data_IF_042743688487
#
_entry.id   IF_042743688487
#
_cell.length_a   1.000
_cell.length_b   1.000
_cell.length_c   1.000
_cell.angle_alpha   90.00
_cell.angle_beta   90.00
_cell.angle_gamma   90.00
#
_symmetry.space_group_name_H-M   'P 1'
#
loop_
_entity.id
_entity.type
_entity.pdbx_description
1 polymer ?
#
# COMPACT_ATOMS: atom_id res chain seq x y z
N UNK A 1 -7.81 -6.56 13.49
CA UNK A 1 -7.20 -5.13 12.46
C UNK A 1 -7.63 -5.12 11.18
N UNK A 2 -8.36 -3.98 10.94
CA UNK A 2 -8.63 -3.96 9.43
C UNK A 2 -7.50 -3.80 8.72
N UNK A 3 -7.06 -4.44 7.37
CA UNK A 3 -6.27 -3.95 6.43
C UNK A 3 -4.52 -4.80 6.60
N UNK A 4 -4.38 -5.91 7.61
CA UNK A 4 -2.97 -6.18 8.01
C UNK A 4 -2.56 -6.46 6.87
N UNK A 5 -2.68 -7.48 5.91
CA UNK A 5 -2.30 -7.58 5.03
C UNK A 5 -1.60 -6.77 3.94
N UNK A 6 -2.43 -5.80 3.91
CA UNK A 6 -1.76 -4.46 2.98
C UNK A 6 -0.37 -3.72 3.88
N UNK A 7 -0.18 -4.21 5.30
CA UNK A 7 1.07 -3.59 5.89
C UNK A 7 1.74 -4.99 6.06
N UNK A 8 1.83 -6.16 6.07
CA UNK A 8 2.84 -7.65 5.86
C UNK A 8 3.43 -7.53 4.71
N UNK A 9 2.60 -7.60 3.24
CA UNK A 9 3.16 -7.24 1.86
C UNK A 9 3.76 -6.16 1.80
N UNK A 10 3.09 -4.74 2.53
CA UNK A 10 4.29 -3.66 2.09
C UNK A 10 5.89 -3.91 3.18
N UNK A 11 5.56 -4.48 4.10
CA UNK A 11 6.84 -4.68 4.92
C UNK A 11 7.77 -6.12 4.44
N UNK A 12 6.92 -7.37 4.12
CA UNK A 12 7.76 -8.16 3.05
C UNK A 12 8.55 -7.70 1.91
N UNK A 13 8.02 -6.89 1.31
CA UNK A 13 8.37 -6.30 -0.23
C UNK A 13 9.90 -4.57 0.08
N UNK A 14 9.32 -4.94 1.68
CA UNK A 14 10.38 -3.50 1.87
C UNK A 14 9.65 -2.17 1.26
N UNK A 15 8.50 -2.31 0.23
CA UNK A 15 8.06 -0.97 0.14
C UNK A 15 6.91 -0.42 1.49
N UNK A 16 7.48 1.27 1.33
CA UNK A 16 7.09 2.15 2.22
C UNK A 16 5.47 2.70 2.07
N UNK A 17 4.55 2.89 3.24
CA UNK A 17 3.27 3.30 2.93
C UNK A 17 2.73 4.60 2.09
N UNK A 18 3.70 5.46 2.69
CA UNK A 18 3.91 6.44 1.59
C UNK A 18 4.35 6.52 0.41
N UNK A 19 5.18 5.68 -0.04
CA UNK A 19 5.36 5.35 -1.81
C UNK A 19 4.29 4.93 -2.46
N UNK A 20 3.14 4.20 -1.73
CA UNK A 20 1.98 3.30 -2.48
C UNK A 20 0.90 4.45 -2.09
N UNK A 21 0.94 5.19 -1.30
CA UNK A 21 0.00 6.28 -1.52
C UNK A 21 0.36 7.58 -2.46
N UNK A 22 1.67 8.17 -2.48
CA UNK A 22 2.04 9.04 -3.69
C UNK A 22 2.00 7.99 -5.18
N UNK A 23 1.60 6.89 -5.37
CA UNK A 23 1.43 6.41 -6.59
C UNK A 23 0.40 6.41 -6.25
N UNK A 24 -0.88 6.42 -5.28
CA UNK A 24 -2.19 6.61 -5.51
C UNK A 24 -2.75 8.03 -5.99
N UNK A 25 -1.74 9.31 -5.59
CA UNK A 25 -1.78 10.20 -5.52
C UNK A 25 -2.52 10.61 -4.37
N UNK A 26 -1.85 10.06 -3.29
CA UNK A 26 -2.80 10.34 -1.73
C UNK A 26 -1.81 10.68 -0.99
N UNK A 27 -2.10 11.41 0.16
CA UNK A 27 -1.20 11.80 1.30
C UNK A 27 -1.27 10.61 2.16
N UNK A 28 0.20 10.41 2.73
CA UNK A 28 0.20 9.48 3.67
C UNK A 28 -1.02 9.55 4.91
N UNK A 29 -1.16 10.87 5.08
CA UNK A 29 -2.20 11.28 6.36
C UNK A 29 -4.06 10.51 5.85
N UNK A 30 -3.77 10.77 4.77
CA UNK A 30 -4.96 9.96 3.77
C UNK A 30 -4.84 8.38 3.86
N UNK A 31 -4.00 8.04 3.48
CA UNK A 31 -4.00 6.67 3.46
C UNK A 31 -4.00 5.63 4.40
N UNK A 32 -2.80 6.82 5.92
CA UNK A 32 -3.24 6.22 6.93
C UNK A 32 -4.97 5.94 7.45
N UNK A 33 -5.71 7.06 7.45
CA UNK A 33 -6.99 7.20 7.58
C UNK A 33 -8.17 6.04 6.72
N UNK A 34 -7.75 5.99 5.69
CA UNK A 34 -8.53 4.92 5.01
C UNK A 34 -8.14 3.46 5.48
N UNK A 35 -6.60 3.14 6.32
CA UNK A 35 -6.43 1.62 6.23
C UNK A 35 -7.08 1.66 7.45
N UNK A 36 -7.50 2.90 8.27
CA UNK A 36 -8.32 2.52 9.71
C UNK A 36 -9.83 2.57 9.33
N UNK A 37 -10.51 2.20 8.25
CA UNK A 37 -11.64 2.12 7.70
C UNK A 37 -11.85 0.82 6.98
N UNK A 38 -13.18 0.37 6.79
CA UNK A 38 -13.79 -0.76 6.17
C UNK A 38 -13.00 -0.24 4.39
N UNK A 39 -12.16 -1.05 4.13
CA UNK A 39 -11.91 -0.92 2.63
C UNK A 39 -12.37 -1.52 1.67
N UNK A 40 -12.94 -1.01 0.67
CA UNK A 40 -13.57 -2.24 -0.20
C UNK A 40 -12.49 -3.21 -0.90
N UNK A 41 -12.87 -4.04 -1.21
CA UNK A 41 -11.32 -5.27 -1.66
C UNK A 41 -10.88 -4.59 -2.41
N UNK A 42 -11.97 -3.90 -3.45
CA UNK A 42 -11.34 -3.69 -5.13
C UNK A 42 -10.13 -2.70 -4.67
N UNK A 43 -10.09 -1.59 -3.83
CA UNK A 43 -9.05 -0.83 -3.57
C UNK A 43 -7.77 -1.64 -2.53
N UNK A 44 -8.23 -2.45 -1.83
CA UNK A 44 -7.05 -3.16 -1.33
C UNK A 44 -6.08 -3.73 -2.54
N UNK A 45 -6.96 -4.51 -3.20
CA UNK A 45 -6.34 -5.36 -4.32
C UNK A 45 -5.71 -4.03 -5.00
N UNK A 46 -6.13 -3.25 -5.27
CA UNK A 46 -5.34 -2.01 -6.34
C UNK A 46 -3.67 -1.42 -5.75
N UNK A 47 -3.81 -1.65 -4.08
CA UNK A 47 -2.72 -1.08 -3.63
C UNK A 47 -2.03 -2.43 -3.26
N UNK A 48 -2.62 -3.63 -3.45
CA UNK A 48 -1.08 -4.90 -3.37
C UNK A 48 -0.91 -4.69 -4.63
N UNK A 49 -1.52 -4.16 -6.30
CA UNK A 49 -0.80 -4.55 -7.14
C UNK A 49 0.35 -3.64 -7.01
N UNK A 50 0.16 -2.46 -6.61
CA UNK A 50 0.52 -1.39 -6.34
C UNK A 50 2.08 -1.48 -5.74
N UNK A 51 1.56 -2.25 -4.40
CA UNK A 51 3.23 -3.05 -3.54
C UNK A 51 4.16 -3.35 -4.79
N UNK A 52 3.26 -4.37 -5.47
CA UNK A 52 3.88 -5.68 -6.43
C UNK A 52 4.79 -5.13 -6.99
N UNK A 53 4.40 -3.69 -7.99
CA UNK A 53 5.21 -2.80 -8.77
C UNK A 53 6.02 -2.28 -8.47
N UNK A 54 5.70 -1.38 -7.14
CA UNK A 54 6.69 -0.68 -6.66
C UNK A 54 8.04 -1.85 -5.54
N UNK A 55 7.83 -2.59 -5.51
CA UNK A 55 8.44 -3.61 -5.30
C UNK A 55 9.42 -4.37 -6.24
N UNK A 56 8.86 -4.89 -7.42
CA UNK A 56 9.70 -5.16 -8.47
C UNK A 56 10.52 -4.16 -9.27
N UNK A 57 10.39 -2.54 -8.79
CA UNK A 57 10.81 -1.51 -9.49
C UNK A 57 12.14 -1.27 -8.31
N UNK A 58 11.98 -1.60 -7.26
CA UNK A 58 12.74 -1.61 -6.21
C UNK A 58 14.20 -2.13 -5.52
N UNK A 59 14.07 -3.27 -6.10
CA UNK A 59 15.45 -4.75 -6.53
C UNK A 59 16.02 -4.05 -7.82
N UNK A 60 15.94 -2.87 -8.68
CA UNK A 60 17.00 -3.22 -9.50
C UNK A 60 17.81 -1.58 -9.60
N UNK A 61 18.02 -1.20 -8.28
CA UNK A 61 19.13 -0.14 -8.19
C UNK A 61 20.24 -0.99 -7.05
#
# INVERSE_FOLDING_TARGET
MVNQEIRRMAKEKGVKLWCIAEKLNLSDGNFSRLLRHNLPDEKAKKIIKIIEELASNSIHE
#
